data_IF_499467774499
#
_entry.id   IF_499467774499
#
_cell.length_a   1.000
_cell.length_b   1.000
_cell.length_c   1.000
_cell.angle_alpha   90.00
_cell.angle_beta   90.00
_cell.angle_gamma   90.00
#
_symmetry.space_group_name_H-M   'P 1'
#
loop_
_entity.id
_entity.type
_entity.pdbx_description
1 polymer ?
#
# COMPACT_ATOMS: atom_id res chain seq x y z
N UNK A 1 7.90 27.44 -25.79
CA UNK A 1 7.98 26.68 -26.62
C UNK A 1 9.29 25.33 -26.07
N UNK A 2 9.15 24.92 -25.04
CA UNK A 2 10.56 24.30 -24.32
C UNK A 2 10.37 22.99 -23.92
N UNK A 3 10.42 21.87 -24.69
CA UNK A 3 10.62 20.46 -24.17
C UNK A 3 10.21 20.16 -23.16
N UNK A 4 9.32 18.96 -23.97
CA UNK A 4 8.62 17.91 -23.45
C UNK A 4 9.72 16.66 -22.88
N UNK A 5 9.98 16.98 -22.15
CA UNK A 5 10.99 16.01 -21.00
C UNK A 5 10.08 14.08 -21.25
N UNK A 6 10.49 13.48 -22.84
CA UNK A 6 10.12 12.20 -22.19
C UNK A 6 11.15 11.48 -21.27
N UNK A 7 10.43 11.74 -19.81
CA UNK A 7 10.62 10.26 -18.91
C UNK A 7 10.42 9.15 -20.01
N UNK A 8 11.36 8.28 -20.62
CA UNK A 8 11.31 7.06 -20.82
C UNK A 8 10.84 6.68 -19.61
N UNK A 9 9.83 6.48 -19.65
CA UNK A 9 8.62 5.09 -18.95
C UNK A 9 9.33 3.80 -19.12
N UNK A 10 10.32 3.61 -18.01
CA UNK A 10 11.33 1.91 -18.36
C UNK A 10 9.70 1.22 -17.79
N UNK A 11 8.99 0.83 -18.55
CA UNK A 11 7.95 -0.46 -17.93
C UNK A 11 8.56 -1.49 -17.46
N UNK A 12 9.10 -1.20 -16.23
CA UNK A 12 9.56 -2.24 -15.28
C UNK A 12 8.60 -3.79 -15.18
N UNK A 13 8.66 -4.98 -15.96
CA UNK A 13 7.94 -6.09 -15.97
C UNK A 13 9.26 -6.97 -15.57
N UNK A 14 8.34 -7.55 -13.96
CA UNK A 14 9.03 -8.61 -13.43
C UNK A 14 8.96 -9.72 -13.86
N UNK A 15 9.56 -10.78 -14.47
CA UNK A 15 9.63 -11.92 -15.07
C UNK A 15 9.75 -12.86 -13.37
N UNK A 16 10.00 -12.50 -12.51
CA UNK A 16 10.44 -13.54 -11.68
C UNK A 16 9.83 -12.65 -10.19
N UNK A 17 9.76 -12.99 -9.08
CA UNK A 17 9.65 -12.69 -7.67
C UNK A 17 10.97 -11.36 -7.31
N UNK A 18 10.02 -9.54 -7.30
CA UNK A 18 11.08 -8.82 -7.28
C UNK A 18 11.73 -9.23 -5.99
N UNK A 19 13.27 -8.33 -6.04
CA UNK A 19 14.45 -8.82 -5.11
C UNK A 19 13.90 -8.03 -3.57
N UNK A 20 13.26 -7.12 -3.37
CA UNK A 20 12.33 -6.36 -2.11
C UNK A 20 11.42 -6.85 -1.37
N UNK A 21 10.94 -8.33 -2.07
CA UNK A 21 10.08 -9.00 -1.45
C UNK A 21 10.88 -10.44 -0.88
N UNK A 22 10.67 -10.55 0.41
CA UNK A 22 11.42 -11.01 1.52
C UNK A 22 10.98 -12.60 1.47
N UNK A 23 11.45 -13.62 2.84
CA UNK A 23 10.67 -14.68 2.93
C UNK A 23 9.87 -15.16 2.85
N UNK A 24 9.66 -15.89 1.24
CA UNK A 24 9.43 -16.67 0.27
C UNK A 24 8.97 -15.87 -1.07
N UNK A 25 8.92 -16.10 -2.52
CA UNK A 25 8.31 -15.96 -3.77
C UNK A 25 7.29 -15.83 -4.22
N UNK A 26 6.63 -14.42 -5.02
CA UNK A 26 5.52 -14.62 -5.44
C UNK A 26 5.43 -15.65 -6.64
N UNK A 27 4.48 -16.05 -6.72
CA UNK A 27 3.76 -17.24 -7.34
C UNK A 27 3.95 -16.79 -8.96
N UNK A 28 3.97 -17.44 -10.07
CA UNK A 28 3.43 -16.31 -11.37
C UNK A 28 2.68 -16.20 -11.96
N UNK A 29 1.31 -16.48 -11.26
CA UNK A 29 0.04 -16.08 -11.38
C UNK A 29 0.37 -14.63 -10.30
N UNK A 30 0.73 -14.15 -9.37
CA UNK A 30 1.29 -13.15 -8.65
C UNK A 30 1.76 -12.18 -9.25
N UNK A 31 2.93 -12.86 -10.07
CA UNK A 31 3.96 -12.07 -10.61
C UNK A 31 2.84 -11.32 -11.55
N UNK A 32 2.29 -12.01 -12.39
CA UNK A 32 1.49 -11.37 -13.67
C UNK A 32 0.39 -10.25 -13.11
N UNK A 33 -0.32 -10.62 -11.70
CA UNK A 33 -1.04 -9.93 -11.12
C UNK A 33 -0.23 -8.36 -10.71
N UNK A 34 0.75 -8.35 -10.24
CA UNK A 34 1.92 -7.06 -10.11
C UNK A 34 2.31 -6.72 -11.10
N UNK A 35 2.52 -6.73 -12.38
CA UNK A 35 2.58 -6.62 -13.22
C UNK A 35 1.41 -5.73 -13.81
N UNK A 36 0.12 -6.22 -13.89
CA UNK A 36 -1.21 -5.69 -14.40
C UNK A 36 -1.52 -4.63 -13.59
N UNK A 37 -0.89 -4.60 -11.82
CA UNK A 37 -1.05 -3.31 -11.30
C UNK A 37 -0.44 -2.20 -11.44
N UNK A 38 1.12 -2.75 -11.79
CA UNK A 38 2.07 -1.41 -12.30
C UNK A 38 1.75 -1.11 -13.70
N UNK A 39 1.41 -1.68 -14.96
CA UNK A 39 0.64 -1.21 -15.90
C UNK A 39 -0.43 -0.34 -15.94
N UNK A 40 -1.51 -0.65 -14.38
CA UNK A 40 -2.63 0.52 -14.35
C UNK A 40 -1.78 1.90 -13.64
N UNK A 41 -0.79 1.66 -12.92
CA UNK A 41 -0.42 2.65 -11.95
C UNK A 41 0.04 3.41 -12.86
N UNK A 42 0.95 3.11 -14.02
CA UNK A 42 1.53 3.93 -15.23
C UNK A 42 0.94 4.43 -15.88
N UNK A 43 -0.12 4.15 -16.12
CA UNK A 43 -1.01 4.45 -16.84
C UNK A 43 -1.99 5.49 -16.53
N UNK A 44 -1.93 5.76 -15.28
CA UNK A 44 -2.55 6.85 -13.99
C UNK A 44 -4.58 5.69 -14.23
N UNK A 45 -4.43 4.50 -14.22
CA UNK A 45 -5.98 3.82 -14.27
C UNK A 45 -5.63 3.41 -13.13
N UNK A 46 -7.13 3.15 -12.48
CA UNK A 46 -7.45 2.21 -10.95
C UNK A 46 -7.64 0.90 -11.50
N UNK A 47 -7.81 0.10 -10.35
CA UNK A 47 -7.94 -1.44 -10.60
C UNK A 47 -7.83 -1.89 -9.12
N UNK A 48 -9.45 -2.87 -9.61
CA UNK A 48 -9.97 -3.88 -9.17
C UNK A 48 -8.95 -5.11 -8.99
N UNK A 49 -8.12 -5.94 -7.99
CA UNK A 49 -8.27 -7.26 -8.14
C UNK A 49 -9.52 -7.93 -7.58
N UNK A 50 -9.92 -8.80 -8.80
CA UNK A 50 -11.17 -9.67 -8.28
C UNK A 50 -10.93 -11.09 -8.78
N UNK A 51 -9.57 -11.85 -8.42
CA UNK A 51 -9.12 -12.85 -7.99
C UNK A 51 -9.51 -13.74 -6.82
N UNK A 52 -9.81 -14.82 -7.26
CA UNK A 52 -10.86 -15.02 -5.90
C UNK A 52 -9.73 -15.55 -4.63
N UNK A 53 -10.77 -15.66 -3.32
CA UNK A 53 -10.09 -15.47 -1.83
C UNK A 53 -9.09 -16.66 -1.91
N UNK A 54 -7.94 -16.28 -0.90
CA UNK A 54 -6.75 -17.24 -1.15
C UNK A 54 -6.01 -16.91 -1.97
N UNK A 55 -5.94 -16.70 -3.08
CA UNK A 55 -4.46 -16.16 -3.68
C UNK A 55 -3.80 -15.51 -3.66
N UNK A 56 -3.41 -14.66 -2.63
CA UNK A 56 -2.69 -13.87 -2.36
C UNK A 56 -2.89 -12.48 -2.54
N UNK A 57 -3.73 -12.15 -2.60
CA UNK A 57 -4.05 -10.49 -3.31
C UNK A 57 -3.18 -9.55 -2.18
N UNK A 58 -3.13 -10.12 -1.00
CA UNK A 58 -2.11 -8.82 0.06
C UNK A 58 -1.14 -9.08 -0.20
N UNK A 59 -0.39 -9.78 -0.35
CA UNK A 59 1.36 -9.94 -0.82
C UNK A 59 1.23 -9.28 -2.11
N UNK A 60 0.44 -9.90 -3.61
CA UNK A 60 0.62 -8.73 -4.42
C UNK A 60 0.38 -7.05 -4.02
N UNK A 61 -0.40 -6.65 -3.42
CA UNK A 61 -0.71 -5.48 -3.22
C UNK A 61 0.64 -4.99 -2.02
N UNK A 62 1.11 -5.36 -1.28
CA UNK A 62 2.09 -5.09 -0.54
C UNK A 62 3.34 -5.09 -1.62
N UNK A 63 3.85 -5.75 -2.81
CA UNK A 63 4.45 -6.13 -4.05
C UNK A 63 4.26 -4.82 -4.68
N UNK A 64 3.36 -3.96 -4.73
CA UNK A 64 3.14 -2.87 -5.45
C UNK A 64 3.26 -1.88 -4.78
N UNK A 65 3.36 -1.73 -3.72
CA UNK A 65 3.57 -0.89 -2.53
C UNK A 65 5.46 -0.66 -2.60
N UNK A 66 5.73 -2.10 -2.59
CA UNK A 66 7.02 -2.23 -2.99
C UNK A 66 8.07 -1.37 -3.72
N UNK A 67 7.18 -1.57 -5.08
CA UNK A 67 7.50 -1.36 -6.59
C UNK A 67 7.57 -0.01 -6.28
N UNK A 68 6.92 0.38 -5.81
CA UNK A 68 6.10 2.14 -5.84
C UNK A 68 7.92 2.26 -4.78
N UNK A 69 8.36 2.29 -3.69
CA UNK A 69 9.55 2.92 -2.92
C UNK A 69 10.69 2.84 -3.33
N UNK A 70 11.26 1.01 -4.41
CA UNK A 70 12.02 0.67 -5.02
C UNK A 70 12.29 0.97 -6.18
N UNK A 71 11.38 1.48 -6.75
CA UNK A 71 11.59 1.34 -8.15
C UNK A 71 11.05 2.98 -8.87
N UNK A 72 10.16 3.38 -8.46
CA UNK A 72 9.34 4.84 -8.13
C UNK A 72 10.03 5.93 -7.47
N UNK A 73 10.92 5.44 -6.42
CA UNK A 73 11.21 6.55 -5.10
C UNK A 73 10.03 7.18 -4.78
N UNK A 74 8.66 6.37 -4.59
CA UNK A 74 7.96 6.67 -4.21
C UNK A 74 7.71 6.21 -2.73
N UNK A 75 8.33 6.17 -1.31
CA UNK A 75 7.93 5.30 -0.35
C UNK A 75 6.62 5.57 0.33
N UNK A 76 6.01 6.70 0.01
CA UNK A 76 4.60 7.35 0.87
C UNK A 76 4.56 8.73 0.65
N UNK A 77 3.68 8.87 1.58
CA UNK A 77 2.78 8.35 2.21
C UNK A 77 1.22 7.27 1.07
N UNK A 78 1.21 5.94 1.79
CA UNK A 78 0.32 4.86 1.44
C UNK A 78 -0.59 5.15 2.25
N UNK A 79 -2.20 4.60 2.01
CA UNK A 79 -3.06 4.30 2.90
C UNK A 79 -3.61 2.43 2.02
N UNK A 80 -4.23 2.12 3.33
CA UNK A 80 -4.58 0.62 3.29
C UNK A 80 -5.53 0.64 4.44
N UNK A 81 -7.29 0.86 3.56
CA UNK A 81 -8.41 0.70 4.37
C UNK A 81 -8.42 -0.68 4.59
N UNK A 82 -8.40 -1.30 5.73
CA UNK A 82 -8.88 -2.61 5.44
C UNK A 82 -9.91 -3.07 6.50
N UNK A 83 -11.16 -3.78 6.86
CA UNK A 83 -11.48 -4.67 8.05
C UNK A 83 -10.38 -4.62 9.37
N UNK A 84 -11.28 -4.41 10.29
CA UNK A 84 -10.39 -4.40 12.18
C UNK A 84 -9.97 -5.49 12.11
N UNK A 85 -10.33 -6.94 11.62
CA UNK A 85 -10.08 -8.07 12.05
C UNK A 85 -8.76 -8.32 11.33
N UNK A 86 -9.00 -7.44 10.11
CA UNK A 86 -7.26 -7.85 9.22
C UNK A 86 -5.92 -7.41 9.29
N UNK A 87 -6.48 -5.89 10.30
CA UNK A 87 -5.27 -5.11 10.42
C UNK A 87 -4.07 -5.62 10.69
N UNK A 88 -3.86 -6.51 12.20
CA UNK A 88 -2.68 -7.51 12.16
C UNK A 88 -2.39 -8.41 11.47
N UNK A 89 -2.95 -8.82 10.37
CA UNK A 89 -2.39 -9.61 9.54
C UNK A 89 -1.91 -8.80 8.14
N UNK A 90 -2.35 -7.87 8.11
CA UNK A 90 -2.29 -6.78 7.25
C UNK A 90 -0.54 -6.32 7.70
N UNK A 91 -0.33 -5.74 8.78
CA UNK A 91 0.99 -5.49 9.65
C UNK A 91 1.97 -6.33 9.79
N UNK A 92 1.62 -7.99 9.74
CA UNK A 92 2.49 -8.77 10.00
C UNK A 92 2.36 -9.51 8.44
N UNK A 93 2.20 -9.13 7.37
CA UNK A 93 2.43 -9.36 6.45
C UNK A 93 3.47 -8.34 5.68
N UNK A 94 2.94 -6.96 5.69
CA UNK A 94 4.32 -5.95 5.66
C UNK A 94 5.61 -6.25 6.22
N UNK A 95 5.40 -6.70 7.55
CA UNK A 95 7.16 -6.96 8.41
C UNK A 95 7.50 -8.18 7.43
N UNK A 96 6.93 -9.65 7.28
CA UNK A 96 7.58 -10.35 6.83
C UNK A 96 7.67 -10.14 4.99
N UNK A 97 6.74 -9.99 3.56
CA UNK A 97 7.34 -9.74 3.01
C UNK A 97 8.01 -8.13 2.62
N UNK A 98 7.69 -7.64 2.73
CA UNK A 98 8.32 -6.29 2.56
C UNK A 98 8.93 -5.27 3.68
N UNK A 99 9.87 -5.99 4.62
CA UNK A 99 10.38 -5.62 5.86
C UNK A 99 11.12 -3.95 5.48
N UNK A 100 11.49 -3.65 4.25
CA UNK A 100 11.82 -2.06 3.79
C UNK A 100 10.48 -0.92 3.88
N UNK A 101 8.79 -1.78 4.00
CA UNK A 101 8.19 -1.13 4.09
C UNK A 101 7.69 -0.38 5.39
N UNK A 102 7.82 0.71 6.25
CA UNK A 102 8.10 0.91 7.27
C UNK A 102 5.82 1.06 7.78
N UNK A 103 5.99 0.14 7.98
CA UNK A 103 3.88 0.42 8.08
C UNK A 103 3.56 0.49 9.35
N UNK A 104 2.95 1.10 9.59
CA UNK A 104 2.03 2.15 10.99
C UNK A 104 0.70 1.96 10.86
N UNK A 105 0.03 1.30 11.73
CA UNK A 105 -1.79 0.99 12.21
C UNK A 105 -2.19 1.84 13.39
N UNK A 106 -2.82 3.29 12.81
CA UNK A 106 -3.56 3.52 13.34
C UNK A 106 -4.77 2.82 14.27
N UNK A 107 -4.51 2.05 15.90
CA UNK A 107 -5.71 2.05 16.60
C UNK A 107 -5.75 2.71 17.79
N UNK A 108 -6.48 1.80 18.82
CA UNK A 108 -6.23 2.05 20.20
C UNK A 108 -7.24 3.03 20.82
N UNK A 109 -7.59 3.53 22.01
CA UNK A 109 -8.43 4.29 22.64
C UNK A 109 -8.07 5.83 22.24
N UNK A 110 -8.86 6.96 22.86
CA UNK A 110 -8.38 8.24 22.20
C UNK A 110 -7.25 8.61 22.60
N UNK A 111 -6.87 8.28 23.64
CA UNK A 111 -5.34 9.01 23.70
C UNK A 111 -3.85 8.48 23.72
N UNK A 112 -4.16 6.98 23.75
CA UNK A 112 -3.44 6.73 22.51
C UNK A 112 -3.37 7.23 20.94
N UNK A 113 -4.71 7.03 20.87
CA UNK A 113 -4.76 7.34 19.10
C UNK A 113 -4.04 9.03 18.72
N UNK A 114 -4.54 9.60 20.06
CA UNK A 114 -3.45 11.39 20.13
C UNK A 114 -2.51 11.16 20.06
N UNK A 115 -1.71 10.34 21.02
CA UNK A 115 -0.09 10.44 21.06
C UNK A 115 0.07 9.92 19.66
N UNK A 116 -0.28 8.92 19.54
CA UNK A 116 0.03 7.82 18.03
C UNK A 116 0.15 9.11 17.02
N UNK A 117 -1.01 10.16 16.64
CA UNK A 117 -1.08 11.06 15.69
C UNK A 117 0.19 11.81 15.88
N UNK A 118 0.13 12.45 17.41
CA UNK A 118 1.48 13.30 17.16
C UNK A 118 2.76 13.07 17.24
N UNK A 119 3.21 11.59 17.85
CA UNK A 119 4.50 11.32 17.52
C UNK A 119 4.65 10.05 16.66
N UNK A 120 4.01 9.42 15.88
CA UNK A 120 3.73 8.98 14.61
C UNK A 120 3.70 8.89 13.02
N UNK A 121 2.42 9.93 13.32
CA UNK A 121 1.75 9.98 11.93
C UNK A 121 2.20 11.31 11.65
N UNK A 122 2.23 12.58 12.32
CA UNK A 122 2.57 13.82 11.60
C UNK A 122 3.84 13.88 11.46
N UNK A 123 5.15 13.05 11.93
CA UNK A 123 6.26 13.24 11.54
C UNK A 123 6.67 12.64 10.05
N UNK A 124 5.82 12.22 9.79
CA UNK A 124 5.87 11.59 8.46
C UNK A 124 7.04 10.44 8.21
N UNK A 125 7.77 9.84 9.62
CA UNK A 125 8.37 8.98 9.34
C UNK A 125 8.25 7.25 9.23
N UNK A 126 7.40 7.39 8.04
CA UNK A 126 6.41 5.74 7.38
C UNK A 126 6.07 6.15 6.21
N UNK A 127 5.69 4.63 5.70
CA UNK A 127 5.59 4.35 4.36
C UNK A 127 4.30 4.23 4.29
N UNK A 128 3.44 3.41 4.89
CA UNK A 128 2.11 2.93 4.69
C UNK A 128 1.28 3.38 6.32
N UNK A 129 0.46 3.82 6.20
CA UNK A 129 -0.41 3.79 7.05
C UNK A 129 -1.80 2.71 6.68
N UNK A 130 -1.92 1.93 7.68
CA UNK A 130 -2.74 0.86 7.97
C UNK A 130 -4.15 1.12 8.81
N UNK A 131 -5.37 1.11 8.45
CA UNK A 131 -6.22 1.19 9.55
C UNK A 131 -7.56 0.83 9.22
N UNK A 132 -8.31 0.87 9.98
CA UNK A 132 -10.09 0.62 9.30
C UNK A 132 -10.67 2.18 8.79
N UNK A 133 -11.99 1.44 8.06
CA UNK A 133 -12.99 2.18 7.92
C UNK A 133 -13.77 3.29 8.91
N UNK A 134 -13.49 2.82 9.90
CA UNK A 134 -14.57 3.33 11.35
C UNK A 134 -13.65 4.14 11.86
N UNK A 135 -11.88 3.75 11.74
CA UNK A 135 -10.70 4.94 12.56
C UNK A 135 -10.79 6.14 11.35
N UNK A 136 -10.73 5.69 9.62
CA UNK A 136 -10.36 6.74 8.86
C UNK A 136 -12.07 7.99 9.16
N UNK A 137 -12.84 7.78 9.45
CA UNK A 137 -14.27 8.48 9.84
C UNK A 137 -13.86 9.34 11.08
N UNK A 138 -13.21 8.40 12.00
CA UNK A 138 -13.21 9.00 13.50
C UNK A 138 -12.34 10.10 13.33
N UNK A 139 -11.16 10.09 12.46
CA UNK A 139 -10.05 10.68 12.82
C UNK A 139 -9.47 11.37 11.51
N UNK A 140 -11.16 11.92 10.47
CA UNK A 140 -10.37 12.17 9.23
C UNK A 140 -10.07 13.75 9.04
N UNK A 141 -9.93 14.48 10.33
CA UNK A 141 -9.27 15.32 10.35
C UNK A 141 -7.87 15.51 9.96
N UNK A 142 -7.50 14.11 10.49
CA UNK A 142 -6.20 14.06 10.61
C UNK A 142 -5.54 13.49 9.23
N UNK A 143 -6.88 12.41 8.31
CA UNK A 143 -6.08 12.00 7.63
C UNK A 143 -6.31 13.03 6.08
N UNK A 144 -6.88 13.89 6.56
CA UNK A 144 -6.85 14.73 5.47
C UNK A 144 -5.49 15.38 5.38
N UNK A 145 -4.91 15.90 6.36
CA UNK A 145 -3.75 16.44 6.18
C UNK A 145 -2.72 16.05 5.15
N UNK A 146 -2.91 14.88 5.01
CA UNK A 146 -1.77 13.85 4.15
C UNK A 146 -2.16 13.91 2.89
N UNK A 147 -0.73 13.97 1.66
CA UNK A 147 -1.23 13.83 0.27
C UNK A 147 -1.09 12.89 -0.05
N UNK A 148 -1.96 11.39 0.11
CA UNK A 148 -1.63 10.19 -0.44
C UNK A 148 -1.29 9.90 -1.82
N UNK A 149 -0.06 8.74 -1.88
CA UNK A 149 0.06 8.97 -3.24
C UNK A 149 -0.37 7.34 -3.57
N UNK A 150 -1.02 6.31 -3.10
CA UNK A 150 -1.65 5.45 -3.09
C UNK A 150 -2.87 5.25 -1.88
N UNK A 151 -4.02 4.44 -2.68
CA UNK A 151 -4.98 4.00 -1.69
C UNK A 151 -5.07 2.87 -2.04
N UNK A 152 -5.48 1.56 -0.60
CA UNK A 152 -5.76 0.33 -0.88
C UNK A 152 -7.33 -0.05 -0.32
N UNK A 153 -7.91 -0.62 -1.10
CA UNK A 153 -9.36 -1.13 -0.06
C UNK A 153 -9.21 -2.61 -0.01
N UNK A 154 -9.15 -3.15 1.19
CA UNK A 154 -10.07 -4.37 1.16
C UNK A 154 -11.03 -4.48 1.83
N UNK A 155 -11.51 -5.72 1.30
CA UNK A 155 -13.00 -5.95 1.13
C UNK A 155 -13.97 -4.70 0.99
N UNK A 156 -13.77 -4.21 -0.36
CA UNK A 156 -14.48 -2.92 -1.01
C UNK A 156 -15.84 -3.28 -1.17
N UNK A 157 -16.50 -4.49 -0.97
CA UNK A 157 -17.98 -4.81 -1.02
C UNK A 157 -18.41 -4.07 0.38
N UNK A 158 -18.01 -3.83 1.42
CA UNK A 158 -18.11 -2.64 2.53
C UNK A 158 -18.73 -1.40 2.28
N UNK A 159 -18.06 -0.93 1.33
CA UNK A 159 -18.36 0.74 0.62
C UNK A 159 -20.06 0.32 -0.41
N UNK A 160 -20.88 0.33 1.08
CA UNK A 160 -22.16 0.63 0.30
C UNK A 160 -22.53 2.13 0.72
#
# INVERSE_FOLDING_TARGET
>A
LTENSKTTNVCTRFEESPSYVKWGKLRDYQVRGLNWLISLYENGINGILADEMGLGKTLQTISLLGYMKHYRNIPGPHMVLVPKSTLHNWMNEFKRWVPTLRAVCLIGDKDQRAAFVRDVLLPGEWDVCVTSYEMLIKEKSVFKKFNWRYLVIDEAHRIK
#
